data_IF_560259711919
#
_entry.id   IF_560259711919
#
_cell.length_a   1.000
_cell.length_b   1.000
_cell.length_c   1.000
_cell.angle_alpha   90.00
_cell.angle_beta   90.00
_cell.angle_gamma   90.00
#
_symmetry.space_group_name_H-M   'P 1'
#
loop_
_entity.id
_entity.type
_entity.pdbx_description
1 polymer ?
#
# COMPACT_ATOMS: atom_id res chain seq x y z
N UNK A 1 -7.54 7.56 -25.37
CA UNK A 1 -6.57 8.23 -24.54
C UNK A 1 -5.16 8.49 -24.43
N UNK A 2 -5.26 9.73 -23.32
CA UNK A 2 -4.11 10.01 -23.58
C UNK A 2 -3.27 9.04 -22.14
N UNK A 3 -1.90 9.46 -22.16
CA UNK A 3 -0.96 8.87 -21.44
C UNK A 3 -1.17 9.37 -19.60
N UNK A 4 -1.49 10.56 -19.85
CA UNK A 4 -2.23 11.26 -18.18
C UNK A 4 -3.77 10.39 -17.91
N UNK A 5 -4.53 10.14 -18.76
CA UNK A 5 -5.86 9.46 -18.40
C UNK A 5 -5.06 7.96 -18.22
N UNK A 6 -4.48 7.60 -18.74
CA UNK A 6 -4.35 6.14 -18.60
C UNK A 6 -3.32 5.83 -17.34
N UNK A 7 -2.32 6.38 -16.62
CA UNK A 7 -1.76 6.61 -15.63
C UNK A 7 -2.79 7.04 -14.34
N UNK A 8 -3.85 7.68 -14.71
CA UNK A 8 -4.94 8.11 -13.55
C UNK A 8 -5.45 6.68 -13.22
N UNK A 9 -5.61 6.34 -14.29
CA UNK A 9 -6.91 4.64 -14.65
C UNK A 9 -5.80 3.69 -13.88
N UNK A 10 -4.57 3.66 -14.16
CA UNK A 10 -4.15 2.38 -13.86
C UNK A 10 -3.51 2.27 -12.50
N UNK A 11 -3.10 3.58 -11.98
CA UNK A 11 -3.11 3.82 -10.49
C UNK A 11 -4.55 3.66 -9.26
N UNK A 12 -5.66 4.07 -10.36
CA UNK A 12 -7.01 3.86 -9.46
C UNK A 12 -7.62 2.32 -9.40
N UNK A 13 -7.20 1.86 -10.70
CA UNK A 13 -7.07 0.63 -10.73
C UNK A 13 -6.47 -0.47 -9.57
N UNK A 14 -5.27 -0.14 -9.08
CA UNK A 14 -4.63 -0.66 -8.45
C UNK A 14 -4.87 -0.16 -7.00
N UNK A 15 -5.42 0.87 -6.34
CA UNK A 15 -6.06 0.58 -5.21
C UNK A 15 -7.63 0.62 -5.17
N UNK A 16 -8.19 0.47 -5.97
CA UNK A 16 -9.31 -0.50 -6.06
C UNK A 16 -9.46 -1.75 -5.80
N UNK A 17 -8.14 -2.24 -6.57
CA UNK A 17 -8.04 -3.88 -6.29
C UNK A 17 -7.59 -4.42 -4.97
N UNK A 18 -6.63 -3.36 -4.75
CA UNK A 18 -5.59 -3.26 -3.42
C UNK A 18 -6.73 -3.54 -1.99
N UNK A 19 -7.90 -2.49 -2.23
CA UNK A 19 -8.62 -2.10 -1.19
C UNK A 19 -10.19 -3.33 -1.18
N UNK A 20 -10.02 -3.77 -2.57
CA UNK A 20 -10.86 -5.41 -2.63
C UNK A 20 -10.37 -6.29 -1.49
N UNK A 21 -9.12 -6.42 -1.89
CA UNK A 21 -8.02 -7.82 -1.43
C UNK A 21 -8.00 -7.82 -0.37
N UNK A 22 -8.18 -6.55 0.13
CA UNK A 22 -7.77 -6.01 1.98
C UNK A 22 -8.95 -6.50 2.45
N UNK A 23 -10.18 -6.01 2.21
CA UNK A 23 -11.73 -6.06 2.49
C UNK A 23 -11.51 -7.69 3.01
N UNK A 24 -11.33 -8.77 1.34
CA UNK A 24 -12.03 -10.01 0.94
C UNK A 24 -10.88 -10.97 2.14
N UNK A 25 -9.78 -10.43 2.09
CA UNK A 25 -8.31 -10.99 2.87
C UNK A 25 -7.57 -11.06 3.35
N UNK A 26 -7.47 -10.02 3.75
CA UNK A 26 -6.70 -8.61 5.04
C UNK A 26 -7.43 -7.72 5.32
N UNK A 27 -8.36 -7.82 6.21
CA UNK A 27 -9.26 -6.76 6.56
C UNK A 27 -8.79 -5.73 6.76
N UNK A 28 -7.64 -5.52 7.73
CA UNK A 28 -6.49 -4.51 8.45
C UNK A 28 -6.42 -3.33 7.31
N UNK A 29 -5.69 -4.12 6.08
CA UNK A 29 -5.05 -3.22 5.34
C UNK A 29 -6.95 -2.43 4.79
N UNK A 30 -7.48 -3.03 4.21
CA UNK A 30 -8.58 -2.36 4.14
C UNK A 30 -8.76 -1.16 5.32
N UNK A 31 -8.56 -1.84 6.58
CA UNK A 31 -8.93 -0.42 7.46
C UNK A 31 -7.68 0.99 7.60
N UNK A 32 -7.18 0.20 7.07
CA UNK A 32 -5.71 1.50 7.46
C UNK A 32 -6.00 2.54 5.93
N UNK A 33 -6.91 1.81 5.10
CA UNK A 33 -6.99 2.78 3.91
C UNK A 33 -6.05 3.19 3.08
N UNK A 34 -4.80 2.69 2.58
CA UNK A 34 -3.67 2.81 2.12
C UNK A 34 -4.24 2.78 0.51
N UNK A 35 -3.83 4.25 -0.04
CA UNK A 35 -3.61 4.03 -1.62
C UNK A 35 -2.77 3.98 -2.08
N UNK A 36 -2.91 3.44 -4.06
CA UNK A 36 -1.59 3.12 -4.74
C UNK A 36 -1.67 5.16 -5.33
N UNK A 37 -0.48 5.49 -5.48
CA UNK A 37 -0.45 6.80 -6.07
C UNK A 37 0.49 7.16 -7.19
N UNK A 38 1.81 5.63 -7.28
CA UNK A 38 1.64 5.53 -8.59
C UNK A 38 2.43 4.02 -8.37
N UNK A 39 2.15 3.78 -10.06
CA UNK A 39 2.73 2.02 -10.21
C UNK A 39 2.77 2.41 -11.72
N UNK A 40 4.31 1.79 -11.74
CA UNK A 40 5.07 1.47 -13.16
C UNK A 40 5.67 -0.21 -13.21
N UNK A 41 6.18 -0.81 -13.95
CA UNK A 41 7.04 -1.99 -13.62
C UNK A 41 8.51 -1.73 -13.20
N UNK A 42 8.74 -0.42 -12.34
CA UNK A 42 9.94 0.03 -11.82
C UNK A 42 9.75 0.60 -10.67
N UNK A 43 8.78 0.90 -10.47
CA UNK A 43 8.52 1.13 -8.76
C UNK A 43 6.74 1.47 -8.88
N UNK A 44 6.44 1.09 -7.94
CA UNK A 44 5.38 1.75 -6.50
C UNK A 44 5.20 2.10 -5.69
N UNK A 45 3.84 3.55 -5.64
CA UNK A 45 4.07 4.00 -4.29
C UNK A 45 3.34 4.29 -3.81
N UNK A 46 3.13 3.79 -2.54
CA UNK A 46 2.01 4.12 -1.81
C UNK A 46 1.52 4.90 -0.74
N UNK A 47 0.15 5.40 -0.13
CA UNK A 47 0.61 6.58 0.74
C UNK A 47 -0.73 6.35 1.72
N UNK A 48 -0.20 6.56 2.86
CA UNK A 48 -1.03 6.03 4.14
C UNK A 48 -1.72 7.47 4.63
N UNK A 49 -2.95 7.26 5.02
CA UNK A 49 -3.66 9.06 5.59
C UNK A 49 -3.37 9.09 6.70
N UNK A 50 -3.20 9.65 7.08
CA UNK A 50 -2.96 10.12 8.24
C UNK A 50 -4.64 10.61 9.23
N UNK A 51 -5.23 9.75 9.82
CA UNK A 51 -6.56 9.67 10.01
C UNK A 51 -6.75 9.54 11.22
N UNK A 52 -8.20 9.34 11.96
CA UNK A 52 -7.94 9.25 13.40
C UNK A 52 -8.14 6.97 13.47
N UNK A 53 -7.96 6.59 12.47
CA UNK A 53 -7.65 5.50 12.44
C UNK A 53 -6.09 4.46 12.21
N UNK A 54 -5.54 5.89 11.94
CA UNK A 54 -4.18 5.30 11.47
C UNK A 54 -3.43 6.63 13.09
N UNK A 55 -3.93 7.26 13.86
CA UNK A 55 -3.32 8.34 14.78
C UNK A 55 -3.15 6.94 15.80
N UNK A 56 -1.89 7.47 16.86
CA UNK A 56 -1.64 6.89 18.13
C UNK A 56 -2.11 8.24 19.20
N UNK A 57 -2.24 8.11 20.67
CA UNK A 57 -2.39 8.78 21.21
C UNK A 57 -2.16 10.07 21.57
N UNK A 58 -1.15 10.80 20.67
CA UNK A 58 0.19 11.89 20.47
C UNK A 58 -0.90 12.70 19.01
N UNK A 59 -1.37 11.81 18.42
CA UNK A 59 -1.99 12.43 16.84
C UNK A 59 -1.28 12.47 16.04
N UNK A 60 0.13 11.66 16.36
CA UNK A 60 0.69 11.48 14.93
C UNK A 60 0.31 9.84 14.47
N UNK A 61 1.20 9.40 13.06
CA UNK A 61 0.83 8.44 12.85
C UNK A 61 1.25 6.95 13.96
N UNK A 62 0.44 6.11 14.19
CA UNK A 62 0.53 4.58 14.80
C UNK A 62 1.57 4.22 14.38
N UNK A 63 3.29 3.59 14.70
CA UNK A 63 3.90 3.03 14.08
C UNK A 63 3.29 1.48 13.31
N UNK A 64 1.84 0.68 13.92
CA UNK A 64 1.51 -0.47 13.36
C UNK A 64 0.73 -0.04 12.39
N UNK A 65 0.35 1.20 11.76
CA UNK A 65 0.16 1.95 10.35
C UNK A 65 1.20 1.71 9.99
N UNK A 66 2.17 2.47 9.94
CA UNK A 66 3.25 2.69 8.88
C UNK A 66 3.84 0.83 8.58
N UNK A 67 4.11 0.32 9.78
CA UNK A 67 4.18 -1.43 9.42
C UNK A 67 3.23 -2.09 8.31
N UNK A 68 2.44 -1.68 8.47
CA UNK A 68 1.18 -2.24 7.68
C UNK A 68 1.33 -1.45 5.86
N UNK A 69 1.75 0.05 6.16
CA UNK A 69 2.04 0.46 4.73
C UNK A 69 3.63 0.36 4.12
N UNK A 70 4.68 -0.31 4.97
CA UNK A 70 5.68 -0.34 3.88
C UNK A 70 5.99 -2.53 4.12
N UNK A 71 4.44 -3.23 4.45
CA UNK A 71 4.01 -4.31 4.20
C UNK A 71 3.45 -4.59 3.10
N UNK A 72 2.56 -3.63 2.61
CA UNK A 72 1.54 -3.40 1.62
C UNK A 72 2.40 -2.84 0.26
N UNK A 73 3.36 -2.41 0.47
CA UNK A 73 4.14 -1.37 -0.60
C UNK A 73 4.97 -2.58 -1.22
N UNK A 74 6.29 -3.25 -1.15
CA UNK A 74 6.39 -4.61 -1.83
C UNK A 74 5.69 -5.06 -1.90
N UNK A 75 4.25 -5.69 -1.31
CA UNK A 75 3.34 -7.07 -1.55
C UNK A 75 2.87 -6.29 -2.95
N UNK A 76 2.11 -5.70 -2.59
CA UNK A 76 1.27 -4.88 -3.47
C UNK A 76 1.99 -4.95 -4.73
N UNK A 77 3.15 -4.30 -5.09
CA UNK A 77 4.27 -3.68 -5.95
C UNK A 77 4.45 -5.61 -6.62
N UNK A 78 4.69 -6.41 -5.78
CA UNK A 78 4.45 -8.00 -5.89
C UNK A 78 3.80 -8.59 -6.94
N UNK A 79 2.89 -8.56 -6.47
CA UNK A 79 1.47 -9.05 -6.86
C UNK A 79 1.48 -8.07 -8.06
N UNK A 80 1.82 -6.96 -8.38
CA UNK A 80 1.48 -5.91 -9.89
C UNK A 80 2.54 -6.79 -10.79
N UNK A 81 3.73 -7.01 -10.54
CA UNK A 81 4.55 -7.57 -11.40
C UNK A 81 4.41 -8.98 -11.60
N UNK A 82 3.73 -9.93 -10.44
CA UNK A 82 3.16 -11.42 -11.04
C UNK A 82 2.38 -11.29 -11.50
N UNK A 83 1.19 -10.81 -11.97
CA UNK A 83 0.36 -10.79 -12.33
C UNK A 83 0.64 -10.86 -13.94
N UNK A 84 1.93 -10.05 -14.01
CA UNK A 84 2.32 -10.10 -15.93
C UNK A 84 2.50 -11.11 -16.37
N UNK A 85 3.06 -12.15 -15.36
CA UNK A 85 3.67 -13.47 -15.31
C UNK A 85 3.17 -14.86 -15.89
N UNK A 86 3.27 -15.91 -16.62
CA UNK A 86 2.16 -16.53 -17.05
C UNK A 86 2.26 -17.60 -15.45
N UNK A 87 3.28 -17.65 -14.87
CA UNK A 87 3.25 -18.34 -13.96
C UNK A 87 2.68 -18.07 -12.52
N UNK A 88 2.22 -18.94 -11.61
CA UNK A 88 1.52 -18.83 -10.58
C UNK A 88 2.28 -18.34 -9.39
N UNK A 89 2.42 -17.68 -8.77
CA UNK A 89 3.16 -17.40 -7.95
C UNK A 89 2.86 -16.84 -6.24
N UNK A 90 2.95 -17.34 -5.34
CA UNK A 90 2.42 -17.03 -3.81
C UNK A 90 3.50 -16.14 -3.41
N UNK A 91 3.43 -15.25 -2.25
CA UNK A 91 4.33 -14.79 -2.09
C UNK A 91 3.70 -14.18 -0.36
N UNK A 92 5.11 -14.56 0.23
CA UNK A 92 4.76 -13.79 1.78
C UNK A 92 6.33 -13.14 1.92
N UNK A 93 6.17 -12.48 3.12
CA UNK A 93 7.31 -12.26 3.82
C UNK A 93 8.14 -13.24 4.89
N UNK A 94 9.12 -13.16 4.72
CA UNK A 94 10.23 -13.98 5.11
C UNK A 94 10.24 -13.40 6.68
N UNK A 95 10.94 -12.23 6.53
CA UNK A 95 11.40 -11.10 7.82
C UNK A 95 10.85 -9.67 7.68
N UNK A 96 11.09 -8.97 8.87
CA UNK A 96 10.88 -7.65 8.39
C UNK A 96 11.63 -6.67 9.28
N UNK A 97 12.21 -5.30 9.32
CA UNK A 97 12.36 -4.48 10.11
C UNK A 97 12.07 -2.76 10.21
N UNK A 98 12.19 -2.44 11.29
CA UNK A 98 12.08 -1.36 11.18
C UNK A 98 12.58 -0.01 11.90
N UNK A 99 13.06 1.35 11.53
CA UNK A 99 13.32 2.00 12.85
C UNK A 99 12.45 3.12 12.34
N UNK A 100 11.74 3.33 13.43
CA UNK A 100 11.03 5.26 13.58
C UNK A 100 11.95 5.94 14.22
N UNK A 101 12.58 6.52 13.38
CA UNK A 101 13.28 8.08 13.43
C UNK A 101 12.88 9.40 14.00
N UNK A 102 11.69 8.97 13.39
CA UNK A 102 10.54 10.49 13.55
C UNK A 102 9.16 10.67 13.51
N UNK A 103 8.69 11.13 14.41
CA UNK A 103 7.11 10.80 14.54
C UNK A 103 6.60 11.18 12.78
N UNK A 104 5.75 10.58 12.18
CA UNK A 104 4.68 10.73 11.53
C UNK A 104 3.67 11.92 11.66
N UNK A 105 3.91 13.03 11.42
CA UNK A 105 2.65 13.93 11.76
C UNK A 105 1.40 14.22 10.58
N UNK A 106 1.89 13.66 8.96
CA UNK A 106 0.96 13.76 8.07
C UNK A 106 0.72 12.08 7.56
N UNK A 107 0.29 12.29 6.33
CA UNK A 107 -0.01 11.31 5.41
C UNK A 107 1.45 10.70 4.94
N UNK A 108 2.04 9.43 5.20
CA UNK A 108 3.28 8.73 4.52
C UNK A 108 3.33 8.11 3.50
#
# INVERSE_FOLDING_TARGET
MNWVSKLIAEKTRETLSLRLFGLTRIPLLFYVGVSVTEVSPERMVVRIPLRRRTKNHLGSMYFGALCIGADCAPGAFAMYLIRQQPERISMVFKDFHAEFLKRAEGDV
#
